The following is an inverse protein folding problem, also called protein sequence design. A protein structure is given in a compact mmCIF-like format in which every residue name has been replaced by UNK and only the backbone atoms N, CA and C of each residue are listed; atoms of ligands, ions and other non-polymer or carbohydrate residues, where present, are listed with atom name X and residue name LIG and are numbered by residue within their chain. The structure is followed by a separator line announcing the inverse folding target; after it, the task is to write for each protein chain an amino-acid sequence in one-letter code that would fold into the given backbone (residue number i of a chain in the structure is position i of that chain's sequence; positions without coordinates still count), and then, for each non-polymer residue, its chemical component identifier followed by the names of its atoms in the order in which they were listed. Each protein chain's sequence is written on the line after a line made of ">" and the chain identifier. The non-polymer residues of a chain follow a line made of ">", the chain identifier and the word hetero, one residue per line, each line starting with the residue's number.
data_IF_511105912244
#
_entry.id   IF_511105912244
#
_cell.length_a   1.000
_cell.length_b   1.000
_cell.length_c   1.000
_cell.angle_alpha   90.00
_cell.angle_beta   90.00
_cell.angle_gamma   90.00
#
_symmetry.space_group_name_H-M   'P 1'
#
loop_
_entity.id
_entity.type
_entity.pdbx_description
1 polymer ?
#
# COMPACT_ATOMS: atom_id res chain seq x y z
N UNK A 1 3.27 32.73 55.11
CA UNK A 1 3.87 32.10 53.73
C UNK A 1 5.36 32.25 53.12
N UNK A 2 5.86 31.58 52.69
CA UNK A 2 7.43 31.63 51.87
C UNK A 2 7.53 32.17 50.70
N UNK A 3 8.17 33.08 49.92
CA UNK A 3 8.33 33.33 48.66
C UNK A 3 8.05 32.49 47.84
N UNK A 4 9.07 31.18 48.25
CA UNK A 4 9.22 30.31 47.47
C UNK A 4 8.06 29.07 47.70
N UNK A 5 6.83 29.02 48.34
CA UNK A 5 5.79 28.19 48.18
C UNK A 5 4.99 28.79 47.11
N UNK A 6 4.70 29.97 47.03
CA UNK A 6 4.10 30.99 46.04
C UNK A 6 4.56 30.61 44.62
N UNK A 7 5.80 30.44 44.75
CA UNK A 7 6.36 30.30 43.27
C UNK A 7 6.54 29.14 42.67
N UNK A 8 6.43 27.66 43.57
CA UNK A 8 6.26 27.04 43.17
C UNK A 8 4.59 26.59 42.52
N UNK A 9 3.99 27.16 43.55
CA UNK A 9 2.50 27.46 43.17
C UNK A 9 2.34 27.47 41.88
N UNK A 10 2.40 29.15 41.33
CA UNK A 10 2.58 29.69 40.47
C UNK A 10 3.03 28.36 39.27
N UNK A 11 4.13 28.08 39.28
CA UNK A 11 5.17 27.31 38.18
C UNK A 11 3.41 26.48 37.86
N UNK A 12 3.17 25.08 38.90
CA UNK A 12 2.47 24.21 38.80
C UNK A 12 1.26 24.75 38.73
N UNK A 13 0.51 25.68 38.15
CA UNK A 13 -0.41 26.55 37.58
C UNK A 13 -0.43 26.75 36.13
N UNK A 14 1.04 27.03 35.62
CA UNK A 14 1.06 27.30 34.38
C UNK A 14 1.12 25.93 33.82
N UNK A 15 1.71 25.16 34.15
CA UNK A 15 1.82 23.52 33.69
C UNK A 15 0.23 22.82 33.52
N UNK A 16 -0.37 23.26 34.66
CA UNK A 16 -2.05 23.38 34.25
C UNK A 16 -3.01 23.50 33.34
N UNK A 17 -2.53 24.75 33.07
CA UNK A 17 -2.85 26.42 32.09
C UNK A 17 -2.60 25.34 30.93
N UNK A 18 -1.31 25.50 30.07
CA UNK A 18 -0.65 24.51 29.01
C UNK A 18 -0.98 23.69 28.99
N UNK A 19 -1.64 22.31 29.65
CA UNK A 19 -2.30 21.17 28.97
C UNK A 19 -3.82 21.06 29.22
N UNK A 20 -4.60 22.10 29.47
CA UNK A 20 -6.25 22.43 29.39
C UNK A 20 -5.94 22.94 27.93
N UNK A 21 -5.56 24.18 27.73
CA UNK A 21 -5.96 25.22 27.03
C UNK A 21 -5.73 24.75 25.50
N UNK A 22 -4.61 23.51 25.29
CA UNK A 22 -4.81 22.94 23.59
C UNK A 22 -5.96 22.38 23.64
N UNK A 23 -6.42 21.59 24.74
CA UNK A 23 -7.89 20.63 24.69
C UNK A 23 -9.21 21.57 24.06
N UNK A 24 -9.27 22.71 24.41
CA UNK A 24 -10.54 23.34 24.18
C UNK A 24 -10.04 24.08 22.55
N UNK A 25 -8.87 24.15 22.14
CA UNK A 25 -8.36 24.85 21.33
C UNK A 25 -8.97 23.38 19.67
N UNK A 26 -8.78 22.18 20.08
CA UNK A 26 -8.93 21.16 18.90
C UNK A 26 -10.34 20.85 18.59
N UNK A 27 -11.14 21.16 19.44
CA UNK A 27 -12.81 20.92 18.99
C UNK A 27 -12.81 22.02 18.24
N UNK A 28 -12.50 23.27 18.35
CA UNK A 28 -13.03 24.33 17.06
C UNK A 28 -12.44 23.86 15.87
N UNK A 29 -10.97 23.15 15.69
CA UNK A 29 -10.59 22.81 14.58
C UNK A 29 -11.43 21.24 13.50
N UNK A 30 -12.63 20.40 14.48
CA UNK A 30 -13.00 19.82 14.16
C UNK A 30 -14.39 20.40 13.30
N UNK A 31 -15.03 21.45 13.70
CA UNK A 31 -16.09 21.81 13.80
C UNK A 31 -16.53 21.79 11.95
N UNK A 32 -15.13 22.20 10.94
CA UNK A 32 -15.34 22.47 9.70
C UNK A 32 -14.98 21.16 9.06
N UNK A 33 -15.22 21.05 7.53
CA UNK A 33 -14.69 20.10 6.68
C UNK A 33 -13.13 20.09 6.91
N UNK A 34 -12.97 18.86 6.70
CA UNK A 34 -11.01 18.61 6.60
C UNK A 34 -11.16 17.35 5.86
N UNK A 35 -10.37 16.97 4.46
CA UNK A 35 -9.84 16.52 3.99
C UNK A 35 -8.37 15.93 4.19
N UNK A 36 -8.30 14.67 4.38
CA UNK A 36 -7.31 13.96 4.50
C UNK A 36 -7.03 13.07 3.10
N UNK A 37 -6.11 12.84 2.59
CA UNK A 37 -5.78 12.43 1.01
C UNK A 37 -4.51 11.53 1.02
N UNK A 38 -4.71 10.48 0.85
CA UNK A 38 -3.23 9.66 0.61
C UNK A 38 -3.39 9.40 -1.18
N UNK A 39 -2.03 8.97 -1.84
CA UNK A 39 -1.83 8.84 -3.07
C UNK A 39 -1.13 7.11 -2.85
N UNK A 40 -1.56 6.40 -3.64
CA UNK A 40 -0.69 5.22 -3.81
C UNK A 40 -0.69 4.93 -4.87
N UNK A 41 0.67 4.05 -5.47
CA UNK A 41 0.65 3.41 -6.94
C UNK A 41 -0.02 2.22 -6.59
N UNK A 42 -0.78 1.41 -7.60
CA UNK A 42 -1.65 0.34 -7.25
C UNK A 42 0.00 -0.86 -8.07
N UNK A 43 0.29 -0.33 -9.56
CA UNK A 43 1.40 -0.93 -10.03
C UNK A 43 2.75 -1.09 -9.36
N UNK A 44 3.30 -2.75 -9.18
CA UNK A 44 4.52 -2.58 -8.31
C UNK A 44 5.75 -2.03 -9.45
N UNK A 45 5.65 -1.73 -10.94
CA UNK A 45 6.57 -1.38 -11.45
C UNK A 45 5.89 -0.42 -12.60
N UNK A 46 6.45 1.01 -12.88
CA UNK A 46 6.32 1.67 -13.86
C UNK A 46 7.13 1.34 -15.00
N UNK A 47 6.41 1.30 -16.07
CA UNK A 47 7.39 0.55 -17.29
C UNK A 47 6.33 1.41 -18.62
N UNK A 48 7.79 1.52 -19.86
CA UNK A 48 7.42 2.40 -20.77
C UNK A 48 6.46 1.90 -21.58
N UNK A 49 4.97 2.56 -21.92
CA UNK A 49 4.10 1.74 -23.22
C UNK A 49 3.20 0.85 -22.05
N UNK A 50 2.96 0.79 -21.01
CA UNK A 50 2.16 -0.17 -19.72
C UNK A 50 1.37 1.23 -18.89
N UNK A 51 -0.12 0.56 -18.65
CA UNK A 51 -0.48 1.84 -17.80
C UNK A 51 -0.05 1.22 -16.30
N UNK A 52 0.05 2.93 -15.93
CA UNK A 52 0.59 3.07 -14.68
C UNK A 52 -1.11 2.63 -13.72
N UNK A 53 -1.55 2.54 -12.44
CA UNK A 53 -2.41 2.76 -11.96
C UNK A 53 -2.10 3.69 -10.44
N UNK A 54 -2.89 4.85 -10.12
CA UNK A 54 -2.57 5.56 -9.00
C UNK A 54 -3.96 5.73 -8.34
N UNK A 55 -4.34 5.55 -7.74
CA UNK A 55 -5.10 5.91 -6.79
C UNK A 55 -4.77 6.86 -5.62
N UNK A 56 -6.37 7.53 -5.23
CA UNK A 56 -6.31 8.35 -4.34
C UNK A 56 -7.46 8.32 -3.74
N UNK A 57 -7.18 8.76 -2.25
CA UNK A 57 -8.27 8.20 -1.14
C UNK A 57 -8.57 8.97 -0.47
N UNK A 58 -9.13 9.72 -0.39
CA UNK A 58 -9.97 11.09 0.36
C UNK A 58 -11.16 10.95 1.57
N UNK A 59 -10.95 11.20 2.76
CA UNK A 59 -11.55 10.66 4.13
C UNK A 59 -11.92 12.50 4.53
N UNK A 60 -13.37 12.77 4.34
CA UNK A 60 -13.51 13.64 5.11
C UNK A 60 -13.31 13.64 6.87
N UNK A 61 -12.55 14.00 7.26
CA UNK A 61 -12.68 13.92 9.06
C UNK A 61 -13.35 15.06 9.80
N UNK A 62 -13.70 16.11 8.62
CA UNK A 62 -14.44 17.45 9.62
C UNK A 62 -15.87 17.11 10.03
N UNK A 63 -16.18 17.98 11.35
CA UNK A 63 -17.66 18.05 11.13
C UNK A 63 -19.05 18.62 10.49
N UNK A 64 -18.59 19.15 8.93
CA UNK A 64 -19.27 19.58 8.23
C UNK A 64 -19.09 18.91 6.64
N UNK A 65 -19.68 19.01 5.89
CA UNK A 65 -19.78 18.41 4.14
C UNK A 65 -18.77 19.44 3.54
N UNK A 66 -17.69 18.78 2.79
CA UNK A 66 -16.67 19.04 2.43
C UNK A 66 -17.31 19.26 0.58
N UNK A 67 -17.95 20.30 0.17
CA UNK A 67 -18.54 20.87 -1.29
C UNK A 67 -17.22 21.35 -2.14
N UNK A 68 -17.40 21.03 -3.30
CA UNK A 68 -16.40 21.16 -4.88
C UNK A 68 -15.62 20.48 -4.48
N UNK A 69 -15.12 19.52 -4.13
CA UNK A 69 -13.42 18.85 -3.95
C UNK A 69 -12.99 18.79 -5.51
N UNK A 70 -11.95 19.21 -5.36
CA UNK A 70 -11.13 19.49 -6.92
C UNK A 70 -9.92 18.80 -6.32
N UNK A 71 -9.71 18.00 -7.18
CA UNK A 71 -8.16 17.55 -7.13
C UNK A 71 -7.27 17.39 -8.29
N UNK A 72 -6.31 18.10 -8.29
CA UNK A 72 -5.01 18.31 -9.42
C UNK A 72 -3.36 18.16 -9.05
N UNK A 73 -3.07 17.55 -9.92
CA UNK A 73 -2.15 16.49 -10.16
C UNK A 73 -1.14 17.18 -11.13
N UNK A 74 0.10 18.02 -11.57
CA UNK A 74 0.56 18.16 -12.45
C UNK A 74 1.13 17.15 -12.95
N UNK A 75 1.20 15.77 -12.61
CA UNK A 75 2.05 14.81 -13.41
C UNK A 75 1.22 14.24 -14.27
N UNK A 76 -0.47 14.95 -14.40
CA UNK A 76 -0.87 14.03 -15.21
C UNK A 76 -2.02 15.40 -16.47
N UNK A 77 -2.08 15.36 -17.39
CA UNK A 77 -2.42 16.45 -18.32
C UNK A 77 -4.49 16.62 -17.71
N UNK A 78 -4.56 18.13 -17.81
CA UNK A 78 -6.38 18.22 -16.87
C UNK A 78 -7.13 17.81 -17.90
N UNK A 79 -6.57 17.33 -19.75
CA UNK A 79 -7.25 16.51 -20.41
C UNK A 79 -7.61 15.32 -20.49
N UNK A 80 -6.98 14.50 -19.69
CA UNK A 80 -7.02 13.21 -19.65
C UNK A 80 -7.40 13.04 -18.34
N UNK A 81 -8.73 12.80 -18.41
CA UNK A 81 -9.56 11.94 -17.01
C UNK A 81 -9.68 10.85 -16.47
N UNK A 82 -8.41 9.93 -16.93
CA UNK A 82 -8.23 8.46 -16.34
C UNK A 82 -7.00 8.57 -15.80
N UNK A 83 -7.73 7.74 -14.57
CA UNK A 83 -6.66 7.79 -13.65
C UNK A 83 -5.72 6.94 -13.94
N UNK A 84 -5.74 6.30 -15.42
CA UNK A 84 -4.43 5.61 -15.64
C UNK A 84 -3.25 6.42 -16.48
N UNK A 85 -1.56 6.52 -16.14
CA UNK A 85 -0.71 7.22 -16.79
C UNK A 85 0.08 6.11 -17.85
N UNK A 86 0.31 6.44 -18.93
CA UNK A 86 1.14 5.86 -19.62
C UNK A 86 2.29 6.40 -19.81
N UNK A 87 3.64 6.06 -19.34
CA UNK A 87 4.65 6.56 -19.30
C UNK A 87 5.01 6.26 -20.70
N UNK A 88 5.77 7.33 -20.95
CA UNK A 88 5.78 7.25 -22.88
C UNK A 88 7.49 7.18 -22.88
N UNK A 89 7.95 7.72 -22.19
CA UNK A 89 9.84 7.35 -22.59
C UNK A 89 10.20 6.45 -20.67
N UNK A 90 11.24 5.52 -20.82
CA UNK A 90 11.82 5.10 -19.63
C UNK A 90 12.51 6.34 -18.84
N UNK A 91 13.18 6.10 -17.87
CA UNK A 91 13.98 7.09 -17.10
C UNK A 91 13.38 7.43 -15.67
N UNK A 92 13.44 8.07 -14.91
CA UNK A 92 13.24 8.52 -13.11
C UNK A 92 11.94 9.87 -13.55
N UNK A 93 11.47 9.26 -13.10
CA UNK A 93 9.46 10.35 -12.69
C UNK A 93 9.34 10.75 -11.20
N UNK A 94 9.25 11.84 -11.18
CA UNK A 94 8.83 12.32 -9.82
C UNK A 94 7.56 11.92 -9.65
N UNK A 95 6.94 11.91 -8.44
CA UNK A 95 5.80 11.77 -8.16
C UNK A 95 5.51 12.41 -6.75
N UNK A 96 5.31 13.64 -7.24
CA UNK A 96 5.02 14.77 -6.79
C UNK A 96 3.56 14.33 -5.94
N UNK A 97 3.10 15.64 -5.02
CA UNK A 97 1.68 15.24 -3.66
C UNK A 97 0.59 15.87 -4.92
N UNK A 98 -0.43 15.59 -5.29
CA UNK A 98 -1.62 16.13 -6.12
C UNK A 98 -1.99 17.11 -4.92
N UNK A 99 -2.60 18.32 -5.56
CA UNK A 99 -3.61 19.55 -5.02
C UNK A 99 -4.81 19.27 -4.51
N UNK A 100 -5.49 19.28 -3.85
CA UNK A 100 -6.90 19.19 -3.24
C UNK A 100 -7.26 20.60 -3.00
N UNK A 101 -8.88 20.97 -3.33
CA UNK A 101 -8.79 21.96 -3.09
C UNK A 101 -10.24 22.07 -2.90
N UNK A 102 -11.17 22.30 -1.56
CA UNK A 102 -12.46 22.18 -0.84
C UNK A 102 -13.10 23.42 -0.25
N UNK A 103 -13.94 23.37 -0.28
CA UNK A 103 -14.90 24.51 0.70
C UNK A 103 -15.70 23.57 2.16
N UNK A 104 -15.72 24.32 2.96
CA UNK A 104 -16.40 23.59 3.76
C UNK A 104 -17.64 24.77 4.52
N UNK A 105 -18.49 23.77 3.81
CA UNK A 105 -19.87 24.09 4.27
C UNK A 105 -20.61 25.46 3.36
N UNK A 106 -21.96 24.98 3.35
CA UNK A 106 -22.08 26.19 2.06
C UNK A 106 -22.06 27.38 2.03
N UNK A 107 -21.97 28.15 2.71
CA UNK A 107 -21.13 29.24 2.41
C UNK A 107 -19.70 29.12 2.00
N UNK A 108 -19.68 29.88 0.79
CA UNK A 108 -18.69 29.74 0.10
C UNK A 108 -17.18 30.97 0.40
N UNK A 109 -16.95 31.20 1.66
CA UNK A 109 -16.35 31.84 2.32
C UNK A 109 -14.55 31.61 2.17
N UNK A 110 -14.37 30.57 2.12
CA UNK A 110 -12.69 29.93 2.23
C UNK A 110 -12.42 28.48 1.58
N UNK A 111 -11.96 28.45 0.49
CA UNK A 111 -11.13 27.48 -0.38
C UNK A 111 -10.09 26.77 0.42
N UNK A 112 -10.19 25.89 1.42
CA UNK A 112 -9.21 25.14 1.71
C UNK A 112 -8.07 24.32 0.57
N UNK A 113 -7.08 24.02 1.19
CA UNK A 113 -5.96 22.86 0.11
C UNK A 113 -5.41 22.22 1.04
N UNK A 114 -5.32 21.06 0.52
CA UNK A 114 -4.69 19.90 1.83
C UNK A 114 -4.15 18.99 0.70
N UNK A 115 -2.84 18.40 0.53
CA UNK A 115 -2.04 17.86 -0.52
C UNK A 115 -2.09 16.10 -0.18
N UNK A 116 -1.83 15.41 -0.80
CA UNK A 116 -1.70 14.14 -0.88
C UNK A 116 -0.14 13.76 -0.16
N UNK A 117 0.03 12.50 0.08
CA UNK A 117 1.07 11.97 0.26
C UNK A 117 2.40 11.66 -0.95
N UNK A 118 3.49 12.38 -0.61
CA UNK A 118 4.64 12.34 -1.86
C UNK A 118 5.24 11.03 -2.00
N UNK A 119 5.29 10.20 -2.80
CA UNK A 119 5.95 9.00 -3.15
C UNK A 119 7.44 8.94 -3.19
N UNK A 120 7.66 10.45 -3.72
CA UNK A 120 9.14 10.39 -4.12
C UNK A 120 9.65 10.32 -5.72
N UNK A 121 11.08 9.91 -6.36
CA UNK A 121 11.17 9.73 -7.37
C UNK A 121 11.30 7.87 -7.40
N UNK A 122 10.71 7.87 -9.14
CA UNK A 122 10.52 6.15 -9.14
C UNK A 122 11.24 6.11 -10.32
N UNK A 123 11.71 4.75 -10.43
CA UNK A 123 12.02 4.54 -12.31
C UNK A 123 11.54 3.71 -12.61
N UNK A 124 10.66 4.28 -13.65
CA UNK A 124 10.42 3.70 -15.45
C UNK A 124 11.21 3.00 -16.05
N UNK A 125 10.58 1.89 -15.79
CA UNK A 125 11.66 0.71 -16.92
C UNK A 125 11.49 0.46 -18.55
N UNK A 126 12.10 0.44 -18.95
CA UNK A 126 12.14 0.32 -20.38
C UNK A 126 11.28 -1.02 -20.25
N UNK A 127 10.29 -1.30 -21.62
CA UNK A 127 9.74 -2.40 -21.75
C UNK A 127 10.31 -3.58 -21.81
N UNK A 128 11.42 -3.54 -22.93
CA UNK A 128 12.73 -4.74 -23.21
C UNK A 128 13.33 -4.97 -21.80
N UNK A 129 13.54 -4.44 -21.19
CA UNK A 129 14.20 -4.59 -19.94
C UNK A 129 13.72 -4.92 -18.61
N UNK A 130 12.44 -4.56 -18.26
CA UNK A 130 11.10 -5.04 -17.53
C UNK A 130 10.42 -6.49 -18.16
N UNK A 131 10.07 -6.73 -19.36
CA UNK A 131 9.93 -8.13 -19.51
C UNK A 131 11.33 -9.65 -18.93
N UNK A 132 12.26 -8.95 -19.43
CA UNK A 132 13.70 -9.70 -19.18
C UNK A 132 13.67 -9.79 -17.47
N UNK A 133 13.52 -8.96 -17.25
CA UNK A 133 13.48 -9.07 -15.44
C UNK A 133 12.59 -9.91 -14.58
N UNK A 134 10.92 -9.20 -14.93
CA UNK A 134 10.07 -9.32 -14.49
C UNK A 134 8.75 -10.23 -15.12
N UNK A 135 9.08 -10.56 -16.81
CA UNK A 135 8.14 -11.80 -17.12
C UNK A 135 8.08 -13.05 -16.48
N UNK A 136 7.14 -13.49 -16.51
CA UNK A 136 6.90 -14.79 -15.54
C UNK A 136 6.96 -15.82 -16.93
N UNK A 137 8.46 -16.53 -16.14
CA UNK A 137 8.26 -17.60 -17.10
C UNK A 137 7.97 -18.81 -16.76
N UNK A 138 6.79 -18.95 -17.02
CA UNK A 138 5.63 -20.23 -16.80
C UNK A 138 5.61 -21.21 -17.84
N UNK A 139 5.96 -20.90 -19.25
CA UNK A 139 6.41 -21.66 -20.25
C UNK A 139 7.65 -22.47 -20.17
N UNK A 140 8.49 -21.79 -19.56
CA UNK A 140 9.90 -22.71 -19.31
C UNK A 140 9.97 -23.58 -17.78
N UNK A 141 9.25 -22.97 -16.89
CA UNK A 141 8.84 -24.11 -16.11
C UNK A 141 7.90 -25.30 -16.13
N UNK A 142 6.66 -25.19 -17.01
CA UNK A 142 6.31 -26.03 -18.02
C UNK A 142 6.86 -27.02 -18.62
N UNK A 143 8.43 -26.30 -19.63
CA UNK A 143 8.73 -27.53 -20.12
C UNK A 143 9.93 -28.31 -18.83
N UNK A 144 9.87 -27.96 -18.09
CA UNK A 144 11.01 -28.30 -17.12
C UNK A 144 10.48 -29.40 -16.31
N UNK A 145 8.81 -29.21 -15.69
CA UNK A 145 8.21 -30.17 -15.32
C UNK A 145 7.74 -31.34 -16.36
N UNK A 146 7.45 -31.31 -17.52
CA UNK A 146 6.95 -32.17 -18.56
C UNK A 146 8.33 -33.18 -19.16
N UNK A 147 9.93 -32.34 -19.05
CA UNK A 147 10.74 -33.10 -19.02
C UNK A 147 11.65 -34.08 -17.79
N UNK A 148 11.16 -33.34 -16.36
CA UNK A 148 11.36 -34.29 -15.04
C UNK A 148 9.79 -35.08 -14.61
N UNK A 149 8.98 -35.30 -15.25
CA UNK A 149 7.70 -35.58 -15.09
C UNK A 149 7.94 -37.56 -15.30
N UNK A 150 8.65 -37.51 -16.20
CA UNK A 150 8.85 -39.28 -16.71
C UNK A 150 10.08 -39.86 -15.96
N UNK A 151 10.72 -39.09 -16.09
CA UNK A 151 11.89 -39.81 -14.75
C UNK A 151 11.85 -39.30 -13.32
N UNK A 152 10.68 -39.02 -12.80
CA UNK A 152 10.69 -39.13 -11.61
C UNK A 152 9.29 -40.26 -11.44
N UNK A 153 8.28 -40.40 -12.82
CA UNK A 153 6.79 -41.33 -12.96
C UNK A 153 7.31 -42.55 -12.94
N UNK A 154 8.20 -43.14 -13.57
CA UNK A 154 8.92 -44.35 -13.59
C UNK A 154 9.43 -44.99 -12.21
N UNK A 155 10.48 -44.61 -11.63
CA UNK A 155 10.79 -44.95 -10.27
C UNK A 155 9.83 -44.55 -9.12
N UNK A 156 8.48 -43.87 -9.41
CA UNK A 156 7.47 -43.79 -8.10
C UNK A 156 6.64 -44.99 -8.59
N UNK A 157 5.94 -44.99 -9.91
CA UNK A 157 5.81 -46.09 -9.98
C UNK A 157 6.41 -47.54 -9.52
N UNK A 158 6.77 -47.46 -10.00
CA UNK A 158 7.65 -48.99 -9.64
C UNK A 158 8.03 -49.25 -7.95
N UNK A 159 8.35 -48.27 -7.34
CA UNK A 159 8.14 -48.31 -5.73
C UNK A 159 6.45 -48.53 -5.27
N UNK A 160 5.78 -47.61 -6.19
CA UNK A 160 4.10 -48.10 -5.59
C UNK A 160 3.67 -49.55 -5.64
N UNK A 161 4.22 -49.94 -6.46
CA UNK A 161 4.11 -51.30 -7.17
C UNK A 161 4.88 -52.36 -5.90
N UNK A 162 6.19 -52.00 -5.60
CA UNK A 162 6.98 -52.41 -4.88
C UNK A 162 6.15 -52.37 -2.80
N UNK A 163 5.70 -51.54 -2.93
CA UNK A 163 5.28 -51.64 -1.93
C UNK A 163 3.71 -52.52 -1.66
N UNK A 164 3.25 -52.44 -2.36
CA UNK A 164 1.59 -53.27 -2.14
C UNK A 164 2.30 -54.54 -2.67
N UNK A 165 3.41 -55.06 -2.88
CA UNK A 165 3.45 -56.62 -2.71
C UNK A 165 4.13 -56.81 -1.30
N UNK A 166 5.15 -56.13 -1.21
CA UNK A 166 6.13 -56.25 0.16
C UNK A 166 5.72 -55.30 1.77
N UNK A 167 4.51 -54.64 1.21
CA UNK A 167 4.14 -54.19 2.33
C UNK A 167 3.85 -54.52 3.18
N UNK A 168 2.69 -56.02 3.22
CA UNK A 168 2.44 -57.05 3.97
C UNK A 168 3.38 -57.95 4.81
N UNK A 169 4.46 -57.67 5.57
CA UNK A 169 4.91 -58.38 6.58
C UNK A 169 3.61 -59.43 7.41
N UNK A 170 3.99 -60.71 6.73
CA UNK A 170 3.37 -61.85 7.82
C UNK A 170 3.60 -61.89 8.70
N UNK A 171 2.85 -61.52 9.74
CA UNK A 171 3.46 -61.77 11.28
C UNK A 171 4.26 -63.01 11.68
N UNK A 172 5.20 -62.68 12.01
CA UNK A 172 6.30 -63.83 12.31
C UNK A 172 6.17 -64.54 13.75
N UNK A 173 5.25 -66.07 13.15
CA UNK A 173 4.55 -66.45 13.88
C UNK A 173 5.72 -67.29 15.30
N UNK A 174 5.28 -66.51 16.29
CA UNK A 174 5.82 -66.46 17.39
C UNK A 174 5.86 -67.81 18.22
N UNK A 175 6.08 -68.91 17.05
CA UNK A 175 5.74 -70.48 17.84
C UNK A 175 6.70 -71.30 17.14
N UNK A 176 7.89 -70.75 17.38
CA UNK A 176 9.50 -71.97 17.47
C UNK A 176 10.12 -71.63 18.45
N UNK A 177 9.76 -71.27 19.78
CA UNK A 177 10.03 -71.89 21.01
C UNK A 177 9.56 -72.85 21.76
N UNK A 178 10.39 -74.30 21.38
CA UNK A 178 10.81 -75.25 22.14
C UNK A 178 11.71 -76.02 21.65
#
# INVERSE_FOLDING_TARGET
>A
MTPLVMKTFGIAFCFFISFILPVWMEENKLKEARIVASKQILSSYAVEKKELIVIYHLYNIGGQAALNVELRDENFSPNHFQFLKVPQDYGRMNFTAAEITYHSGEENTKRRKSYTTIKGEDIIYRLKDYDRRFEQHYGDWILFVLMILPSLLVPAMLWLKSRQKYGTIPAQDESLSV
#
